data_IF_304052236701
#
_entry.id   IF_304052236701
#
_cell.length_a   1.000
_cell.length_b   1.000
_cell.length_c   1.000
_cell.angle_alpha   90.00
_cell.angle_beta   90.00
_cell.angle_gamma   90.00
#
_symmetry.space_group_name_H-M   'P 1'
#
loop_
_entity.id
_entity.type
_entity.pdbx_description
1 polymer ?
#
# COMPACT_ATOMS: atom_id res chain seq x y z
N UNK A 1 -11.93 3.74 -2.68
CA UNK A 1 -10.44 4.83 -2.63
C UNK A 1 -9.64 4.11 -3.32
N UNK A 2 -9.02 4.29 -4.15
CA UNK A 2 -7.56 3.72 -4.31
C UNK A 2 -6.45 4.11 -3.70
N UNK A 3 -5.56 3.36 -3.81
CA UNK A 3 -4.39 3.36 -2.92
C UNK A 3 -3.18 3.65 -3.71
N UNK A 4 -2.62 4.33 -3.94
CA UNK A 4 -1.77 4.78 -5.11
C UNK A 4 -0.47 4.56 -4.77
N UNK A 5 0.21 4.38 -4.99
CA UNK A 5 2.43 4.12 -4.91
C UNK A 5 2.47 5.45 -4.68
N UNK A 6 3.70 6.43 -3.94
CA UNK A 6 3.93 7.71 -3.47
C UNK A 6 5.02 7.43 -4.24
N UNK A 7 5.83 6.25 -4.25
CA UNK A 7 7.16 6.27 -4.91
C UNK A 7 7.43 5.04 -5.49
N UNK A 8 8.52 4.85 -6.97
CA UNK A 8 8.44 3.87 -7.71
C UNK A 8 9.52 2.68 -7.06
N UNK A 9 8.99 2.05 -6.37
CA UNK A 9 9.71 1.06 -5.26
C UNK A 9 9.29 -0.22 -5.75
N UNK A 10 9.27 -1.79 -4.73
CA UNK A 10 9.18 -2.81 -4.84
C UNK A 10 8.08 -2.96 -3.68
N UNK A 11 7.11 -3.46 -3.85
CA UNK A 11 6.78 -4.31 -2.51
C UNK A 11 7.08 -5.22 -1.40
N UNK A 12 7.49 -4.64 -0.67
CA UNK A 12 8.08 -5.81 0.67
C UNK A 12 7.37 -6.06 1.30
N UNK A 13 6.05 -5.79 1.72
CA UNK A 13 4.94 -6.13 2.86
C UNK A 13 4.08 -5.73 2.80
N UNK A 14 3.03 -6.27 3.32
CA UNK A 14 1.62 -5.40 3.32
C UNK A 14 1.00 -5.75 5.06
N UNK A 15 1.27 -4.62 5.77
CA UNK A 15 1.23 -4.68 7.05
C UNK A 15 -0.35 -4.86 7.70
N UNK A 16 -1.40 -4.74 6.63
CA UNK A 16 -2.62 -5.17 7.04
C UNK A 16 -3.38 -6.78 6.11
N UNK A 17 -4.13 -7.01 5.85
CA UNK A 17 -5.10 -8.21 5.40
C UNK A 17 -5.75 -7.81 4.06
N UNK A 18 -5.90 -8.39 3.33
CA UNK A 18 -6.73 -8.33 2.64
C UNK A 18 -8.22 -8.46 2.90
N UNK A 19 -9.25 -7.39 3.10
CA UNK A 19 -10.43 -7.98 3.64
C UNK A 19 -10.19 -6.81 5.14
N UNK A 20 -9.24 -6.64 5.79
CA UNK A 20 -9.10 -6.60 7.20
C UNK A 20 -9.57 -4.74 7.21
N UNK A 21 -10.42 -4.28 8.35
CA UNK A 21 -10.56 -2.91 8.66
C UNK A 21 -9.14 -2.04 9.06
N UNK A 22 -9.05 -0.62 8.20
CA UNK A 22 -8.04 0.08 9.00
C UNK A 22 -8.24 1.61 8.92
N UNK A 23 -7.29 2.33 9.62
CA UNK A 23 -7.70 3.43 10.03
C UNK A 23 -7.53 4.83 9.17
N UNK A 24 -7.75 5.44 9.07
CA UNK A 24 -7.05 6.94 8.12
C UNK A 24 -5.91 6.99 8.40
N UNK A 25 -4.74 6.92 7.99
CA UNK A 25 -3.43 7.25 8.32
C UNK A 25 -2.60 6.23 8.87
N UNK A 26 -3.02 5.07 8.44
CA UNK A 26 -2.62 3.68 9.01
C UNK A 26 -1.65 3.12 7.98
N UNK A 27 -0.27 3.02 8.49
CA UNK A 27 0.08 2.34 7.77
C UNK A 27 0.07 1.13 7.27
N UNK A 28 -0.38 0.91 5.88
CA UNK A 28 -0.56 -0.28 5.28
C UNK A 28 -0.04 -1.33 4.67
N UNK A 29 1.16 -1.17 3.48
CA UNK A 29 2.25 -1.55 2.70
C UNK A 29 3.20 -0.51 2.87
N UNK A 30 4.42 -1.71 2.69
CA UNK A 30 5.78 -1.09 2.63
C UNK A 30 6.03 -1.29 1.34
N UNK A 31 7.18 -0.30 0.94
CA UNK A 31 7.71 -0.05 -0.67
C UNK A 31 8.91 0.19 -0.31
N UNK A 32 10.06 -0.45 -0.91
CA UNK A 32 11.98 -0.28 -1.29
C UNK A 32 11.90 0.40 -2.03
N UNK A 33 12.85 1.51 -2.04
CA UNK A 33 13.34 1.89 -3.14
C UNK A 33 14.56 2.50 -2.40
N UNK A 34 16.03 2.31 -3.62
CA UNK A 34 17.00 2.64 -3.38
C UNK A 34 17.62 2.79 -1.91
N UNK A 35 17.41 1.40 -1.42
CA UNK A 35 17.73 0.84 0.00
C UNK A 35 17.20 1.63 1.52
N UNK A 36 15.96 2.09 0.73
CA UNK A 36 15.00 2.59 1.96
C UNK A 36 14.03 2.25 1.88
N UNK A 37 12.61 2.19 3.34
CA UNK A 37 11.89 1.60 3.00
C UNK A 37 10.73 2.61 3.07
N UNK A 38 9.93 2.73 2.58
CA UNK A 38 8.86 3.69 2.63
C UNK A 38 7.48 3.29 3.13
N UNK A 39 6.24 3.63 4.17
CA UNK A 39 5.37 3.47 4.27
C UNK A 39 4.47 4.11 3.90
N UNK A 40 3.19 3.14 2.82
CA UNK A 40 2.07 3.62 2.50
C UNK A 40 0.75 3.36 3.46
N UNK A 41 0.36 4.84 4.03
CA UNK A 41 -0.90 4.84 4.82
C UNK A 41 -1.77 4.83 4.25
N UNK A 42 -3.44 4.17 4.81
CA UNK A 42 -4.72 4.75 4.07
C UNK A 42 -5.35 5.86 4.00
N UNK A 43 -5.76 6.16 2.62
CA UNK A 43 -6.72 7.83 2.86
C UNK A 43 -7.14 8.05 3.46
N UNK A 44 -8.08 6.73 3.97
CA UNK A 44 -9.21 6.89 4.30
C UNK A 44 -9.18 5.55 5.38
N UNK A 45 -10.99 5.76 6.08
CA UNK A 45 -10.82 4.48 7.28
C UNK A 45 -11.62 3.49 6.03
N UNK A 46 -11.36 2.14 6.28
CA UNK A 46 -12.51 1.29 5.82
C UNK A 46 -12.00 -0.09 5.36
N UNK A 47 -12.32 -1.06 4.61
CA UNK A 47 -11.98 -2.26 4.26
C UNK A 47 -10.83 -2.43 3.13
N UNK A 48 -9.47 -2.89 3.40
CA UNK A 48 -8.52 -2.99 2.45
C UNK A 48 -8.74 -3.48 1.82
N UNK A 49 -8.19 -3.87 0.30
CA UNK A 49 -8.43 -4.33 -0.79
C UNK A 49 -7.36 -4.07 -1.67
N UNK A 50 -6.76 -5.44 -1.07
CA UNK A 50 -5.14 -5.47 -2.18
C UNK A 50 -4.96 -5.83 -3.07
N UNK A 51 -4.34 -5.51 -4.42
CA UNK A 51 -4.01 -5.20 -5.76
C UNK A 51 -2.66 -5.77 -6.00
N UNK A 52 -1.83 -5.17 -5.47
CA UNK A 52 -0.47 -5.71 -5.49
C UNK A 52 0.16 -6.63 -4.21
N UNK A 53 0.72 -7.56 -4.81
CA UNK A 53 1.32 -8.53 -4.07
C UNK A 53 2.89 -8.12 -3.51
N UNK A 54 3.55 -9.06 -2.76
CA UNK A 54 4.89 -8.95 -2.14
C UNK A 54 5.84 -8.87 -3.45
N UNK A 55 6.70 -8.30 -3.18
CA UNK A 55 7.61 -8.75 -4.91
C UNK A 55 7.19 -7.93 -6.45
N UNK A 56 6.00 -7.17 -6.17
CA UNK A 56 5.21 -6.64 -7.26
C UNK A 56 5.88 -5.15 -7.41
N UNK A 57 6.63 -4.62 -8.31
CA UNK A 57 7.28 -3.18 -8.80
C UNK A 57 6.37 -2.30 -8.94
N UNK A 58 6.33 -1.11 -8.37
CA UNK A 58 5.45 -0.40 -8.42
C UNK A 58 5.64 0.81 -8.66
N UNK A 59 5.09 1.58 -9.41
CA UNK A 59 5.79 3.07 -9.85
C UNK A 59 4.96 4.09 -9.45
N UNK A 60 5.75 5.09 -9.35
CA UNK A 60 4.52 6.42 -8.60
C UNK A 60 3.04 6.75 -9.71
N UNK A 61 1.94 6.63 -8.74
CA UNK A 61 1.02 6.23 -9.16
C UNK A 61 0.37 5.24 -9.54
N UNK A 62 1.14 4.10 -9.68
CA UNK A 62 0.19 2.86 -9.60
C UNK A 62 -0.48 2.70 -8.29
N UNK A 63 -1.50 1.69 -8.60
CA UNK A 63 -2.63 1.40 -7.83
C UNK A 63 -1.99 0.04 -7.06
N UNK A 64 -2.07 0.30 -5.66
CA UNK A 64 -1.53 -0.98 -4.87
C UNK A 64 -2.87 -1.85 -4.18
N UNK A 65 -3.81 -1.16 -4.44
CA UNK A 65 -5.19 -1.58 -3.99
C UNK A 65 -6.22 -0.65 -3.53
N UNK A 66 -7.19 -0.49 -2.52
CA UNK A 66 -8.56 -0.03 -2.30
C UNK A 66 -8.86 -0.10 -1.47
N UNK A 67 -9.79 0.94 -1.09
CA UNK A 67 -10.16 0.94 0.35
C UNK A 67 -11.60 1.43 0.41
N UNK A 68 -12.51 0.52 0.68
CA UNK A 68 -14.27 0.70 0.65
C UNK A 68 -15.00 -0.32 1.20
#
# INVERSE_FOLDING_TARGET
>A
TPIESTITGTVVRWLADDGAHVEENEPIVVLEAMKMETEITAPVAGILHRSAQVGDTAQYGDPLGAIG
#
